data_IF_400678823839
#
_entry.id   IF_400678823839
#
_cell.length_a   1.000
_cell.length_b   1.000
_cell.length_c   1.000
_cell.angle_alpha   90.00
_cell.angle_beta   90.00
_cell.angle_gamma   90.00
#
_symmetry.space_group_name_H-M   'P 1'
#
loop_
_entity.id
_entity.type
_entity.pdbx_description
1 polymer ?
#
# COMPACT_ATOMS: atom_id res chain seq x y z
N UNK A 1 1.69 15.94 12.84
CA UNK A 1 1.80 14.70 12.23
C UNK A 1 1.61 15.47 10.78
N UNK A 2 1.99 15.82 9.89
CA UNK A 2 2.61 16.31 8.96
C UNK A 2 1.23 15.74 7.62
N UNK A 3 0.04 16.25 7.20
CA UNK A 3 -0.62 15.77 6.22
C UNK A 3 -0.18 16.70 4.80
N UNK A 4 -0.25 15.66 3.78
CA UNK A 4 -0.23 16.41 2.59
C UNK A 4 -1.30 16.57 1.68
N UNK A 5 -1.79 18.13 1.36
CA UNK A 5 -2.40 18.19 0.41
C UNK A 5 -2.50 17.60 -1.15
N UNK A 6 -3.60 17.55 -1.76
CA UNK A 6 -3.21 17.13 -3.03
C UNK A 6 -2.78 17.13 -4.24
N UNK A 7 -2.21 18.49 -3.70
CA UNK A 7 -1.49 19.42 -4.98
C UNK A 7 0.20 19.10 -4.43
N UNK A 8 0.59 18.22 -3.20
CA UNK A 8 1.71 18.13 -2.30
C UNK A 8 1.58 16.48 -2.90
N UNK A 9 1.00 16.04 -2.99
CA UNK A 9 0.65 14.21 -3.46
C UNK A 9 1.10 13.82 -5.08
N UNK A 10 0.38 15.31 -5.84
CA UNK A 10 0.90 14.81 -6.96
C UNK A 10 2.47 15.11 -7.03
N UNK A 11 2.59 16.75 -6.83
CA UNK A 11 4.36 16.99 -6.74
C UNK A 11 5.36 15.91 -6.39
N UNK A 12 4.60 15.20 -5.01
CA UNK A 12 5.27 14.07 -4.71
C UNK A 12 5.63 12.59 -5.99
N UNK A 13 4.00 12.74 -6.15
CA UNK A 13 3.99 11.17 -7.33
C UNK A 13 5.29 11.48 -8.84
N UNK A 14 4.93 13.11 -8.82
CA UNK A 14 5.62 13.65 -10.05
C UNK A 14 7.63 13.31 -9.78
N UNK A 15 8.09 13.37 -8.53
CA UNK A 15 9.41 13.75 -8.48
C UNK A 15 9.87 11.98 -8.32
N UNK A 16 9.07 11.50 -7.44
CA UNK A 16 9.74 9.77 -7.25
C UNK A 16 9.99 9.41 -8.47
N UNK A 17 10.74 7.90 -8.80
CA UNK A 17 11.08 7.01 -9.41
C UNK A 17 9.44 6.71 -10.24
N UNK A 18 9.36 7.00 -11.50
CA UNK A 18 8.31 7.03 -12.34
C UNK A 18 7.54 5.26 -12.06
N UNK A 19 8.36 4.28 -11.69
CA UNK A 19 7.87 2.93 -11.27
C UNK A 19 7.26 2.59 -9.60
N UNK A 20 7.34 4.19 -8.43
CA UNK A 20 6.55 4.31 -7.82
C UNK A 20 5.57 4.93 -7.43
N UNK A 21 5.68 6.24 -8.83
CA UNK A 21 4.40 6.98 -8.80
C UNK A 21 3.23 6.53 -8.53
N UNK A 22 2.55 5.59 -8.51
CA UNK A 22 0.85 4.43 -8.41
C UNK A 22 0.99 4.79 -7.11
N UNK A 23 2.45 4.03 -6.74
CA UNK A 23 2.30 3.90 -5.28
C UNK A 23 1.79 5.19 -4.41
N UNK A 24 2.17 5.71 -4.88
CA UNK A 24 1.89 7.35 -3.59
C UNK A 24 0.65 7.54 -4.24
N UNK A 25 -0.25 7.63 -5.25
CA UNK A 25 -1.39 7.95 -5.50
C UNK A 25 -2.32 7.06 -4.66
N UNK A 26 -2.05 5.07 -4.86
CA UNK A 26 -2.81 4.37 -4.04
C UNK A 26 -2.45 4.69 -2.94
N UNK A 27 -1.65 4.96 -1.81
CA UNK A 27 -1.44 5.64 -0.38
C UNK A 27 -2.13 6.78 0.06
N UNK A 28 -2.09 7.62 -0.95
CA UNK A 28 -3.00 8.71 -0.37
C UNK A 28 -4.37 8.82 -0.43
N UNK A 29 -5.27 7.91 -1.70
CA UNK A 29 -6.63 7.72 -1.47
C UNK A 29 -7.11 6.44 -0.91
N UNK A 30 -6.36 5.76 -0.47
CA UNK A 30 -6.59 4.46 0.19
C UNK A 30 -6.52 4.75 1.39
N UNK A 31 -5.31 5.63 2.21
CA UNK A 31 -4.91 5.64 3.59
C UNK A 31 -4.30 4.20 4.22
N UNK A 32 -3.78 3.45 3.39
CA UNK A 32 -3.32 2.18 3.80
C UNK A 32 -1.39 2.58 4.11
N UNK A 33 -1.57 1.21 4.85
CA UNK A 33 -0.09 1.43 5.97
C UNK A 33 0.80 1.15 4.47
N UNK A 34 2.12 1.18 4.66
CA UNK A 34 3.46 0.45 4.15
C UNK A 34 3.33 -0.82 4.20
N UNK A 35 3.17 -1.73 4.90
CA UNK A 35 3.22 -2.76 4.73
C UNK A 35 1.87 -3.25 4.14
N UNK A 36 0.80 -3.14 4.33
CA UNK A 36 -0.46 -3.04 3.38
C UNK A 36 -0.23 -3.17 1.82
N UNK A 37 0.39 -1.99 1.71
CA UNK A 37 1.16 -1.37 -0.28
C UNK A 37 1.69 -2.58 -0.21
N UNK A 38 3.00 -3.08 0.59
CA UNK A 38 3.79 -3.52 -0.10
C UNK A 38 3.53 -5.45 0.01
N UNK A 39 2.79 -6.00 0.53
CA UNK A 39 2.04 -7.42 0.76
C UNK A 39 1.44 -7.43 -0.92
N UNK A 40 0.62 -6.31 -1.35
CA UNK A 40 -0.21 -6.38 -2.04
C UNK A 40 0.28 -7.10 -3.14
N UNK A 41 -0.33 -8.30 -3.75
CA UNK A 41 0.01 -9.24 -5.26
C UNK A 41 -0.91 -8.27 -5.82
N UNK A 42 -1.25 -8.93 -7.80
CA UNK A 42 -1.74 -8.41 -8.15
C UNK A 42 -3.31 -8.87 -8.55
N UNK A 43 -2.96 -10.25 -7.92
CA UNK A 43 -4.58 -10.76 -7.19
C UNK A 43 -5.74 -10.15 -7.14
N UNK A 44 -4.76 -9.06 -5.90
CA UNK A 44 -5.66 -8.51 -4.82
C UNK A 44 -6.04 -7.01 -4.96
N UNK A 45 -6.32 -7.00 -6.72
CA UNK A 45 -6.72 -5.40 -7.46
C UNK A 45 -7.94 -6.04 -8.40
N UNK A 46 -8.94 -5.67 -8.10
CA UNK A 46 -9.93 -5.91 -8.62
C UNK A 46 -9.92 -4.15 -9.86
N UNK A 47 -9.87 -4.35 -10.89
CA UNK A 47 -9.64 -2.92 -11.90
C UNK A 47 -11.31 -2.58 -12.18
N UNK A 48 -11.93 -3.63 -12.56
CA UNK A 48 -12.90 -3.72 -12.55
C UNK A 48 -14.21 -3.36 -11.68
N UNK A 49 -14.07 -3.35 -10.52
CA UNK A 49 -14.55 -3.07 -9.42
C UNK A 49 -13.99 -1.40 -8.53
N UNK A 50 -12.94 -0.93 -8.87
CA UNK A 50 -11.99 -0.46 -8.59
C UNK A 50 -11.83 -0.26 -6.85
N UNK A 51 -11.69 -1.63 -6.97
CA UNK A 51 -11.55 -2.27 -5.60
C UNK A 51 -10.00 -2.54 -4.90
N UNK A 52 -9.30 -2.86 -3.83
CA UNK A 52 -8.09 -3.44 -3.61
C UNK A 52 -8.15 -4.01 -2.10
N UNK A 53 -8.28 -5.53 -2.59
CA UNK A 53 -8.68 -6.28 -1.50
C UNK A 53 -7.78 -6.55 -0.32
N UNK A 54 -7.71 -6.00 0.71
CA UNK A 54 -6.75 -6.33 1.44
C UNK A 54 -6.69 -7.98 1.82
N UNK A 55 -5.60 -8.93 1.86
CA UNK A 55 -5.71 -9.85 2.27
C UNK A 55 -4.26 -10.12 3.44
N UNK A 56 -3.29 -9.51 3.27
CA UNK A 56 -2.32 -9.51 3.84
C UNK A 56 -1.43 -7.97 4.20
N UNK A 57 -0.63 -8.20 5.02
CA UNK A 57 0.43 -7.04 5.41
C UNK A 57 1.74 -7.62 5.95
N UNK A 58 2.90 -6.98 5.36
CA UNK A 58 4.08 -7.10 5.49
C UNK A 58 4.49 -6.63 6.76
N UNK A 59 5.86 -7.05 7.79
CA UNK A 59 6.16 -6.49 8.90
C UNK A 59 7.50 -6.77 9.25
N UNK A 60 8.05 -5.92 8.63
CA UNK A 60 9.84 -5.79 9.12
C UNK A 60 9.64 -6.09 10.48
N UNK A 61 10.60 -7.88 10.62
CA UNK A 61 10.97 -7.82 12.10
C UNK A 61 12.51 -7.71 12.36
N UNK A 62 13.04 -6.78 13.19
CA UNK A 62 14.25 -7.15 14.08
C UNK A 62 14.45 -8.54 13.70
N UNK A 63 15.88 -8.91 12.94
CA UNK A 63 17.21 -10.10 13.06
C UNK A 63 16.44 -11.22 11.90
N UNK A 64 15.06 -10.75 11.75
CA UNK A 64 14.26 -11.88 10.94
C UNK A 64 13.81 -11.13 9.53
N UNK A 65 14.00 -9.78 9.13
CA UNK A 65 13.52 -9.48 7.69
C UNK A 65 12.35 -8.65 7.46
N UNK A 66 11.91 -9.00 6.11
CA UNK A 66 10.61 -8.72 6.14
C UNK A 66 9.68 -10.32 5.83
N UNK A 67 8.56 -10.53 6.83
CA UNK A 67 7.73 -11.41 7.07
C UNK A 67 6.27 -10.72 6.33
N UNK A 68 5.77 -11.68 5.13
CA UNK A 68 4.26 -11.31 5.57
C UNK A 68 3.45 -12.26 6.34
N UNK A 69 2.52 -11.09 6.96
CA UNK A 69 1.57 -11.57 8.25
C UNK A 69 0.90 -13.16 7.25
N UNK A 70 0.64 -13.99 7.78
CA UNK A 70 -0.36 -14.74 7.09
C UNK A 70 -2.27 -13.80 7.18
N UNK A 71 -2.94 -14.40 5.85
CA UNK A 71 -3.98 -13.65 5.74
C UNK A 71 -4.97 -12.65 6.82
N UNK A 72 -5.08 -11.97 7.69
CA UNK A 72 -5.96 -11.71 8.18
C UNK A 72 -7.58 -11.76 7.65
N UNK A 73 -7.79 -13.85 7.60
CA UNK A 73 -8.85 -14.15 7.68
C UNK A 73 -9.63 -14.33 9.17
N UNK A 74 -10.65 -13.32 8.70
CA UNK A 74 -11.23 -13.14 10.23
C UNK A 74 -11.30 -14.49 11.10
N UNK A 75 -10.96 -14.73 12.49
CA UNK A 75 -11.40 -15.04 13.79
C UNK A 75 -12.80 -15.17 13.31
N UNK A 76 -13.41 -16.70 12.80
CA UNK A 76 -15.18 -16.61 12.95
C UNK A 76 -15.22 -17.39 14.40
#
# INVERSE_FOLDING_TARGET
MLLLTTDEVRALAEKIDPHYRVLIYVAAYTGRRSGELLARRRQDVDLLRGVLHERRALKRIPNFGARAALPLLSRA
#
